data_IF_403282128209
#
_entry.id   IF_403282128209
#
_cell.length_a   1.000
_cell.length_b   1.000
_cell.length_c   1.000
_cell.angle_alpha   90.00
_cell.angle_beta   90.00
_cell.angle_gamma   90.00
#
_symmetry.space_group_name_H-M   'P 1'
#
loop_
_entity.id
_entity.type
_entity.pdbx_description
1 polymer ?
#
# COMPACT_ATOMS: atom_id res chain seq x y z
N UNK A 1 -34.62 -3.54 1.18
CA UNK A 1 -33.79 -2.14 1.26
C UNK A 1 -33.24 -1.77 -0.17
N UNK A 2 -33.10 -0.94 -0.48
CA UNK A 2 -32.55 -0.35 -2.12
C UNK A 2 -31.35 -1.03 -2.25
N UNK A 3 -30.41 -1.30 -1.32
CA UNK A 3 -29.10 -1.77 -1.38
C UNK A 3 -29.29 -3.60 -1.81
N UNK A 4 -30.42 -3.97 -1.26
CA UNK A 4 -30.42 -5.60 -2.34
C UNK A 4 -30.86 -5.60 -3.61
N UNK A 5 -31.12 -4.15 -4.60
CA UNK A 5 -31.45 -4.06 -5.69
C UNK A 5 -30.46 -3.83 -6.60
N UNK A 6 -28.81 -3.16 -6.11
CA UNK A 6 -28.05 -3.29 -7.23
C UNK A 6 -27.18 -4.54 -7.10
N UNK A 7 -27.31 -4.21 -8.63
CA UNK A 7 -26.50 -6.04 -9.29
C UNK A 7 -25.57 -5.43 -10.34
N UNK A 8 -24.66 -6.43 -11.02
CA UNK A 8 -23.72 -5.63 -11.88
C UNK A 8 -22.68 -6.22 -11.09
N UNK A 9 -21.45 -5.50 -12.11
CA UNK A 9 -19.78 -5.90 -11.80
C UNK A 9 -19.06 -4.49 -12.12
N UNK A 10 -18.14 -4.59 -10.93
CA UNK A 10 -17.15 -3.30 -10.78
C UNK A 10 -16.06 -4.06 -10.61
N UNK A 11 -14.96 -3.46 -11.46
CA UNK A 11 -13.85 -3.75 -11.89
C UNK A 11 -12.66 -2.29 -11.50
N UNK A 12 -11.67 -2.88 -10.60
CA UNK A 12 -10.83 -1.64 -9.71
C UNK A 12 -9.43 -2.90 -9.66
N UNK A 13 -8.43 -1.67 -9.41
CA UNK A 13 -6.91 -2.00 -9.73
C UNK A 13 -6.27 -1.37 -8.26
N UNK A 14 -5.54 -2.40 -7.36
CA UNK A 14 -4.74 -1.60 -6.55
C UNK A 14 -3.28 -2.62 -5.80
N UNK A 15 -3.13 -1.78 -5.51
CA UNK A 15 -1.80 -3.01 -4.91
C UNK A 15 -1.52 -4.01 -3.97
N UNK A 16 -0.78 -4.73 -4.20
CA UNK A 16 -0.93 -5.93 -3.09
C UNK A 16 -0.91 -6.18 -1.99
N UNK A 17 -0.14 -4.63 -1.27
CA UNK A 17 -0.02 -4.41 0.10
C UNK A 17 -1.97 -3.76 0.28
N UNK A 18 -2.80 -3.30 -0.39
CA UNK A 18 -4.08 -3.14 -0.11
C UNK A 18 -4.92 -4.00 -0.05
N UNK A 19 -4.53 -5.00 -1.52
CA UNK A 19 -4.96 -6.12 -1.30
C UNK A 19 -5.37 -7.15 -0.28
N UNK A 20 -4.31 -7.51 0.30
CA UNK A 20 -3.77 -7.61 1.71
C UNK A 20 -4.37 -7.66 2.95
N UNK A 21 -4.06 -5.90 2.76
CA UNK A 21 -4.03 -5.38 4.52
C UNK A 21 -5.53 -4.38 4.21
N UNK A 22 -5.83 -3.77 3.64
CA UNK A 22 -6.61 -2.90 3.68
C UNK A 22 -8.39 -3.42 3.26
N UNK A 23 -8.18 -4.09 2.09
CA UNK A 23 -9.46 -4.55 1.54
C UNK A 23 -10.26 -5.60 2.10
N UNK A 24 -10.13 -6.44 2.73
CA UNK A 24 -10.43 -7.47 3.11
C UNK A 24 -12.01 -7.34 3.93
N UNK A 25 -11.71 -6.26 5.37
CA UNK A 25 -13.01 -6.17 5.69
C UNK A 25 -13.74 -5.27 5.09
N UNK A 26 -13.54 -4.47 4.35
CA UNK A 26 -14.51 -3.45 3.59
C UNK A 26 -15.01 -4.27 2.07
N UNK A 27 -14.70 -5.25 1.52
CA UNK A 27 -15.43 -6.24 0.82
C UNK A 27 -16.03 -7.03 1.21
N UNK A 28 -15.78 -7.19 2.71
CA UNK A 28 -16.56 -8.42 3.63
C UNK A 28 -18.31 -7.80 3.55
N UNK A 29 -17.83 -6.47 4.28
CA UNK A 29 -19.14 -5.92 4.30
C UNK A 29 -19.73 -5.06 3.21
N UNK A 30 -18.97 -5.13 2.27
CA UNK A 30 -19.66 -5.03 0.51
C UNK A 30 -20.21 -6.28 0.43
N UNK A 31 -20.41 -6.90 0.07
CA UNK A 31 -20.68 -8.14 -0.12
C UNK A 31 -21.92 -8.55 0.44
N UNK A 32 -21.78 -8.50 2.31
CA UNK A 32 -22.91 -8.32 2.88
C UNK A 32 -24.12 -7.69 2.67
N UNK A 33 -24.07 -6.21 2.33
CA UNK A 33 -24.61 -5.31 1.91
C UNK A 33 -24.93 -5.27 0.54
N UNK A 34 -24.42 -6.10 -0.91
CA UNK A 34 -24.28 -6.02 -1.93
C UNK A 34 -24.19 -7.15 -2.26
N UNK A 35 -24.95 -8.61 -2.47
CA UNK A 35 -24.99 -9.61 -2.67
C UNK A 35 -25.42 -9.91 -4.34
N UNK A 36 -25.75 -9.15 -4.87
CA UNK A 36 -25.94 -9.08 -6.30
C UNK A 36 -24.46 -8.29 -7.43
N UNK A 37 -23.76 -7.97 -6.57
CA UNK A 37 -22.77 -7.01 -7.45
C UNK A 37 -21.46 -8.20 -7.39
N UNK A 38 -21.24 -8.27 -8.45
CA UNK A 38 -19.55 -9.19 -8.71
C UNK A 38 -18.05 -8.36 -8.86
N UNK A 39 -17.68 -8.51 -7.75
CA UNK A 39 -15.99 -7.60 -8.02
C UNK A 39 -15.14 -7.93 -8.48
N UNK A 40 -14.66 -7.03 -9.03
CA UNK A 40 -13.24 -7.54 -9.74
C UNK A 40 -11.82 -6.87 -9.78
N UNK A 41 -10.90 -7.13 -8.33
CA UNK A 41 -9.72 -6.71 -8.72
C UNK A 41 -8.83 -7.38 -9.17
N UNK A 42 -7.82 -5.85 -9.91
CA UNK A 42 -6.63 -6.22 -10.59
C UNK A 42 -5.43 -5.73 -10.07
N UNK A 43 -4.62 -6.64 -9.58
CA UNK A 43 -3.54 -6.31 -8.51
C UNK A 43 -2.28 -5.91 -9.63
N UNK A 44 -2.49 -4.38 -9.66
CA UNK A 44 -1.15 -3.46 -10.25
C UNK A 44 -0.35 -2.23 -9.56
N UNK A 45 0.94 -2.05 -9.61
CA UNK A 45 1.15 -0.65 -9.57
C UNK A 45 0.88 -0.02 -9.48
N UNK A 46 0.80 1.11 -8.78
CA UNK A 46 0.41 2.44 -8.81
C UNK A 46 0.72 3.19 -10.42
N UNK A 47 1.56 3.30 -10.69
CA UNK A 47 1.78 3.86 -11.83
C UNK A 47 1.37 2.84 -13.19
N UNK A 48 0.84 1.88 -12.78
CA UNK A 48 -0.26 1.73 -13.85
C UNK A 48 -1.78 1.60 -13.89
N UNK A 49 -2.23 1.98 -12.71
CA UNK A 49 -3.63 2.23 -12.25
C UNK A 49 -3.94 3.41 -12.91
N UNK A 50 -3.20 4.59 -13.62
CA UNK A 50 -4.08 5.53 -14.00
C UNK A 50 -3.92 5.52 -15.53
N UNK A 51 -2.84 4.46 -15.76
CA UNK A 51 -3.75 4.50 -17.74
C UNK A 51 -4.93 3.20 -17.69
N UNK A 52 -5.37 2.47 -17.09
CA UNK A 52 -6.53 1.57 -16.76
C UNK A 52 -7.62 2.31 -16.74
N UNK A 53 -7.12 3.31 -15.48
CA UNK A 53 -8.68 4.47 -15.55
C UNK A 53 -8.88 5.54 -16.77
N UNK A 54 -7.94 5.95 -17.39
CA UNK A 54 -8.28 6.87 -18.52
C UNK A 54 -7.92 5.76 -19.50
N UNK A 55 -8.39 4.85 -20.25
CA UNK A 55 -8.90 3.86 -20.94
C UNK A 55 -10.19 3.06 -21.02
N UNK A 56 -10.46 3.15 -19.60
CA UNK A 56 -11.75 2.55 -19.13
C UNK A 56 -12.16 1.42 -18.94
N UNK A 57 -10.27 0.72 -18.69
CA UNK A 57 -10.82 -0.56 -18.25
C UNK A 57 -10.80 -1.21 -17.14
N UNK A 58 -11.05 -0.30 -15.81
CA UNK A 58 -11.60 -0.25 -14.94
C UNK A 58 -12.37 1.03 -14.57
N UNK A 59 -13.15 0.34 -13.37
CA UNK A 59 -14.26 1.76 -13.10
C UNK A 59 -13.30 2.78 -12.32
N UNK A 60 -12.05 2.35 -11.33
CA UNK A 60 -11.33 3.61 -10.38
C UNK A 60 -10.19 2.73 -10.23
N UNK A 61 -9.41 3.29 -9.42
CA UNK A 61 -8.36 2.94 -8.50
C UNK A 61 -8.36 3.43 -7.42
N UNK A 62 -7.47 2.53 -7.03
CA UNK A 62 -7.18 2.66 -5.39
C UNK A 62 -5.27 3.07 -5.06
N UNK A 63 -4.86 3.93 -4.79
CA UNK A 63 -3.68 4.09 -5.53
C UNK A 63 -2.75 5.01 -4.43
N UNK A 64 -1.22 5.41 -4.12
CA UNK A 64 -0.79 6.09 -4.05
C UNK A 64 -0.73 7.21 -4.49
N UNK A 65 -0.82 8.34 -4.08
CA UNK A 65 -1.19 9.73 -4.56
C UNK A 65 -0.13 10.51 -4.18
N UNK A 66 0.46 11.89 -4.81
CA UNK A 66 -0.21 11.87 -6.23
C UNK A 66 -0.11 11.39 -7.64
N UNK A 67 -0.98 10.91 -8.26
CA UNK A 67 -1.47 10.90 -9.44
C UNK A 67 -1.91 12.24 -10.26
N UNK A 68 -0.93 13.15 -10.66
CA UNK A 68 -1.53 14.39 -11.05
C UNK A 68 -1.67 14.13 -12.61
N UNK A 69 -2.89 13.90 -13.54
CA UNK A 69 -3.73 14.06 -14.38
C UNK A 69 -4.51 15.10 -15.34
N UNK A 70 -4.95 15.61 -15.99
CA UNK A 70 -6.02 16.69 -15.82
C UNK A 70 -7.40 15.75 -16.34
N UNK A 71 -7.33 14.78 -16.71
CA UNK A 71 -8.31 13.49 -17.12
C UNK A 71 -8.85 12.84 -15.75
N UNK A 72 -7.88 12.68 -14.73
CA UNK A 72 -7.73 12.07 -13.38
C UNK A 72 -8.71 13.17 -12.47
N UNK A 73 -9.39 12.56 -11.49
CA UNK A 73 -10.12 12.96 -10.43
C UNK A 73 -9.77 12.17 -9.34
N UNK A 74 -8.89 12.69 -8.45
CA UNK A 74 -7.94 12.22 -7.14
C UNK A 74 -8.47 12.02 -6.03
N UNK A 75 -8.70 11.38 -5.27
CA UNK A 75 -9.77 11.71 -3.48
C UNK A 75 -8.60 10.51 -2.36
N UNK A 76 -7.88 11.34 -1.44
CA UNK A 76 -7.59 10.76 -0.72
C UNK A 76 -8.76 10.53 0.76
N UNK A 77 -7.88 9.10 0.63
CA UNK A 77 -8.90 8.26 1.83
C UNK A 77 -8.02 8.09 3.13
N UNK A 78 -7.10 7.87 3.14
CA UNK A 78 -6.06 7.41 4.13
C UNK A 78 -4.59 7.33 4.32
N UNK A 79 -3.49 7.68 5.03
CA UNK A 79 -2.29 7.76 5.24
C UNK A 79 -1.66 6.53 5.10
N UNK A 80 -0.82 6.12 4.55
CA UNK A 80 0.10 4.70 5.18
C UNK A 80 1.77 5.44 5.69
N UNK A 81 2.02 4.70 6.20
CA UNK A 81 3.59 4.95 7.31
C UNK A 81 4.42 3.64 6.90
N UNK A 82 5.81 3.95 6.64
CA UNK A 82 6.67 2.89 6.15
C UNK A 82 7.35 2.93 7.43
N UNK A 83 7.66 1.46 8.34
CA UNK A 83 8.81 1.53 9.26
C UNK A 83 10.06 0.41 8.52
N UNK A 84 11.46 0.84 9.32
CA UNK A 84 12.27 -0.17 9.42
C UNK A 84 11.99 -1.31 10.12
N UNK A 85 12.10 -2.55 9.81
CA UNK A 85 11.77 -3.97 10.09
C UNK A 85 12.89 -4.50 10.41
N UNK A 86 13.53 -5.30 11.19
CA UNK A 86 14.72 -6.31 11.08
C UNK A 86 14.52 -7.68 12.39
N UNK A 87 15.08 -8.49 12.37
CA UNK A 87 15.27 -9.51 12.94
C UNK A 87 14.85 -9.60 14.67
N UNK A 88 14.44 -10.55 15.53
CA UNK A 88 14.88 -10.25 16.70
C UNK A 88 16.14 -10.26 17.34
N UNK A 89 16.70 -9.06 18.27
CA UNK A 89 18.47 -9.39 18.60
C UNK A 89 18.80 -8.69 17.45
N UNK A 90 18.41 -7.95 17.10
CA UNK A 90 19.20 -6.95 15.87
C UNK A 90 19.67 -5.51 16.91
N UNK A 91 21.18 -5.76 17.00
CA UNK A 91 21.79 -4.35 17.44
C UNK A 91 20.99 -3.33 17.54
N UNK A 92 20.14 -2.84 16.51
CA UNK A 92 19.79 -1.54 16.33
C UNK A 92 17.99 -1.92 16.66
N UNK A 93 17.48 -3.20 17.14
CA UNK A 93 16.14 -3.11 17.81
C UNK A 93 15.51 -2.23 18.89
N UNK A 94 16.45 -2.15 19.56
CA UNK A 94 15.98 -0.88 20.73
C UNK A 94 16.46 0.20 20.90
N UNK A 95 16.18 0.39 19.16
CA UNK A 95 16.04 1.86 18.68
C UNK A 95 14.48 2.49 18.52
N UNK A 96 14.40 3.65 18.80
CA UNK A 96 12.96 4.21 19.00
C UNK A 96 13.10 4.84 17.14
N UNK A 97 13.86 5.14 16.68
CA UNK A 97 14.00 5.71 15.44
C UNK A 97 15.19 5.47 14.72
N UNK A 98 15.27 5.61 13.69
CA UNK A 98 16.44 4.94 12.49
C UNK A 98 16.14 6.15 11.18
N UNK A 99 17.58 6.73 11.23
CA UNK A 99 17.44 8.02 9.81
C UNK A 99 18.21 6.74 8.91
N UNK A 100 18.65 6.91 7.31
CA UNK A 100 19.10 6.46 6.32
C UNK A 100 20.38 6.43 6.90
N UNK A 101 21.05 7.04 7.54
CA UNK A 101 22.84 7.03 7.80
C UNK A 101 22.80 5.76 8.73
N UNK A 102 22.36 5.56 9.37
CA UNK A 102 22.34 4.66 10.55
C UNK A 102 21.75 3.27 10.23
N UNK A 103 20.91 2.90 9.07
CA UNK A 103 20.93 1.90 8.23
C UNK A 103 22.14 1.65 7.35
N UNK A 104 22.44 2.51 6.53
CA UNK A 104 23.04 2.56 5.45
C UNK A 104 24.60 1.30 5.73
N UNK A 105 24.89 1.19 6.77
CA UNK A 105 25.79 -0.15 7.07
C UNK A 105 25.55 -1.59 7.12
N UNK A 106 23.82 -1.67 7.72
CA UNK A 106 23.28 -2.67 7.15
C UNK A 106 22.91 -3.64 6.40
N UNK A 107 22.83 -4.52 6.07
CA UNK A 107 22.52 -5.41 4.76
C UNK A 107 20.92 -5.43 4.49
N UNK A 108 20.81 -4.25 3.59
CA UNK A 108 19.07 -4.04 3.28
C UNK A 108 18.34 -5.19 2.50
N UNK A 109 17.15 -5.66 2.46
CA UNK A 109 16.44 -6.20 1.87
C UNK A 109 15.98 -4.86 1.01
N UNK A 110 15.59 -5.17 -0.44
CA UNK A 110 14.53 -3.64 -0.91
C UNK A 110 13.46 -4.78 -1.90
N UNK A 111 12.39 -3.99 -2.00
CA UNK A 111 11.58 -4.29 -2.95
C UNK A 111 12.18 -3.99 -4.49
N UNK A 112 11.46 -4.72 -5.71
CA UNK A 112 12.02 -4.42 -7.30
C UNK A 112 11.76 -3.29 -7.57
N UNK A 113 12.16 -2.37 -8.52
CA UNK A 113 12.29 -1.36 -9.01
C UNK A 113 10.42 -1.26 -9.46
N UNK A 114 9.86 0.17 -9.39
CA UNK A 114 8.62 0.33 -10.09
C UNK A 114 7.64 -0.05 -8.56
N UNK A 115 7.86 -0.60 -7.58
CA UNK A 115 6.77 -0.68 -6.49
C UNK A 115 6.92 0.98 -5.97
N UNK A 116 6.12 1.65 -5.10
CA UNK A 116 6.04 2.80 -4.63
C UNK A 116 6.56 2.73 -3.11
N UNK A 117 7.06 1.70 -2.68
CA UNK A 117 7.79 1.60 -1.25
C UNK A 117 9.34 1.31 -1.78
N UNK A 118 9.56 1.19 -3.11
CA UNK A 118 11.17 0.95 -3.50
C UNK A 118 11.38 2.60 -3.87
N UNK A 119 10.38 3.41 -4.38
CA UNK A 119 10.68 4.48 -4.66
C UNK A 119 10.83 5.20 -3.22
N UNK A 120 10.35 5.06 -2.24
CA UNK A 120 10.83 5.55 -1.02
C UNK A 120 11.43 5.28 -0.41
N UNK A 121 11.92 4.16 -0.13
CA UNK A 121 13.68 3.53 0.31
C UNK A 121 14.61 4.29 -0.80
N UNK A 122 14.78 4.37 -1.99
CA UNK A 122 15.74 5.10 -3.04
C UNK A 122 15.77 6.78 -2.70
N UNK A 123 14.33 7.01 -2.55
CA UNK A 123 14.53 8.78 -2.35
C UNK A 123 14.80 8.93 -1.02
N UNK A 124 15.06 8.34 0.23
CA UNK A 124 15.22 8.40 1.68
C UNK A 124 16.80 8.46 1.24
N UNK A 125 17.63 7.12 1.01
CA UNK A 125 18.95 7.41 0.67
C UNK A 125 19.40 8.21 -0.01
N UNK A 126 18.61 8.84 -1.31
CA UNK A 126 19.26 9.75 -2.35
C UNK A 126 19.29 10.90 -1.68
N UNK A 127 18.39 11.48 -0.62
CA UNK A 127 17.63 12.81 -0.07
C UNK A 127 19.04 12.91 1.30
N UNK A 128 19.77 11.90 2.06
CA UNK A 128 20.83 11.86 2.59
C UNK A 128 22.06 11.74 1.89
N UNK A 129 21.94 11.47 1.05
CA UNK A 129 23.35 11.29 -0.39
C UNK A 129 24.24 10.26 0.34
N UNK A 130 23.49 9.07 0.65
CA UNK A 130 23.94 7.98 1.02
C UNK A 130 23.50 6.53 0.41
N UNK A 131 24.96 5.81 -0.35
CA UNK A 131 24.19 4.82 -0.81
C UNK A 131 23.72 3.64 -0.26
N UNK A 132 22.82 2.75 -0.19
CA UNK A 132 22.20 1.88 0.56
C UNK A 132 23.43 0.11 0.48
N UNK A 133 23.34 -0.53 1.32
CA UNK A 133 24.16 -2.08 1.15
C UNK A 133 22.61 -2.87 0.57
N UNK A 134 22.42 -2.89 -0.87
CA UNK A 134 21.37 -3.75 -0.88
C UNK A 134 21.60 -5.36 -0.77
N UNK A 135 21.85 -5.79 -0.34
CA UNK A 135 22.04 -7.43 -0.76
C UNK A 135 21.11 -8.37 -1.28
N UNK A 136 19.65 -7.88 -1.23
CA UNK A 136 18.88 -8.67 -2.21
C UNK A 136 17.65 -7.84 -2.24
N UNK A 137 16.78 -8.09 -3.68
CA UNK A 137 15.99 -7.57 -4.21
C UNK A 137 14.79 -8.43 -4.75
N UNK A 138 13.52 -8.07 -3.94
CA UNK A 138 12.57 -9.00 -3.49
C UNK A 138 10.88 -8.53 -4.64
N UNK A 139 10.08 -9.47 -5.76
CA UNK A 139 9.02 -8.66 -6.04
C UNK A 139 7.96 -8.57 -4.72
N UNK A 140 8.14 -9.36 -3.15
CA UNK A 140 7.01 -9.35 -3.08
C UNK A 140 7.58 -8.81 -1.12
N UNK A 141 6.27 -8.31 -0.53
CA UNK A 141 6.52 -7.74 0.93
C UNK A 141 6.57 -9.16 1.56
N UNK A 142 5.46 -10.13 1.31
CA UNK A 142 5.50 -11.21 2.19
C UNK A 142 6.44 -12.02 2.18
N UNK A 143 7.28 -12.35 1.17
CA UNK A 143 8.97 -12.42 0.86
C UNK A 143 9.60 -12.63 1.38
N UNK A 144 9.74 -10.55 1.21
CA UNK A 144 10.65 -9.66 1.95
C UNK A 144 10.98 -10.18 3.33
N UNK A 145 9.51 -10.01 4.46
CA UNK A 145 9.44 -10.60 5.38
C UNK A 145 9.98 -11.65 6.59
N UNK A 146 10.19 -12.98 5.34
CA UNK A 146 10.64 -13.63 5.86
C UNK A 146 12.12 -13.80 5.76
N UNK A 147 12.57 -13.19 4.74
CA UNK A 147 14.15 -13.14 4.64
C UNK A 147 14.95 -12.37 5.64
N UNK A 148 13.70 -10.93 5.90
CA UNK A 148 14.45 -10.51 7.45
C UNK A 148 14.26 -11.66 8.52
N UNK A 149 12.85 -11.37 9.02
CA UNK A 149 12.99 -12.83 10.23
C UNK A 149 14.03 -13.88 10.18
N UNK A 150 14.47 -14.57 9.44
CA UNK A 150 15.64 -15.35 9.70
C UNK A 150 17.04 -14.73 9.16
N UNK A 151 17.24 -13.26 9.11
CA UNK A 151 18.16 -12.44 9.33
C UNK A 151 19.27 -12.25 8.39
N UNK A 152 18.70 -12.02 6.82
CA UNK A 152 19.53 -11.84 5.76
C UNK A 152 19.34 -10.48 5.73
N UNK A 153 19.21 -9.38 6.76
CA UNK A 153 19.31 -8.10 6.63
C UNK A 153 17.86 -7.43 7.13
N UNK A 154 17.90 -5.92 7.07
CA UNK A 154 16.56 -5.05 7.54
C UNK A 154 15.75 -4.69 6.19
N UNK A 155 14.67 -4.17 6.26
CA UNK A 155 13.58 -3.51 5.25
C UNK A 155 12.79 -2.43 5.38
N UNK A 156 12.33 -1.69 4.34
CA UNK A 156 11.79 -0.71 4.83
C UNK A 156 10.22 -1.19 4.27
N UNK A 157 9.38 -1.06 4.95
CA UNK A 157 7.88 -1.36 4.88
C UNK A 157 6.85 -0.86 5.17
N UNK A 158 5.47 -1.53 4.47
CA UNK A 158 4.60 -0.66 5.36
C UNK A 158 4.31 -0.99 6.81
N UNK A 159 3.89 -0.20 7.29
CA UNK A 159 3.77 -0.38 8.95
C UNK A 159 2.26 -1.34 9.06
N UNK A 160 1.59 -1.27 8.33
CA UNK A 160 0.47 -2.15 8.12
C UNK A 160 0.85 -3.74 7.80
N UNK A 161 1.69 -3.98 7.33
CA UNK A 161 2.37 -5.19 6.78
C UNK A 161 2.98 -6.07 7.38
N UNK A 162 3.23 -5.40 8.54
CA UNK A 162 4.19 -6.18 9.96
C UNK A 162 3.36 -6.25 10.81
N UNK A 163 1.79 -5.65 11.51
CA UNK A 163 1.61 -5.71 12.49
C UNK A 163 1.42 -7.22 13.15
N UNK A 164 1.29 -8.27 12.40
CA UNK A 164 0.82 -9.68 13.21
C UNK A 164 2.57 -9.86 13.19
N UNK A 165 3.52 -9.86 12.62
CA UNK A 165 5.03 -9.89 12.93
C UNK A 165 4.88 -9.71 14.37
N UNK A 166 4.63 -8.10 14.38
CA UNK A 166 5.84 -7.55 15.29
C UNK A 166 4.62 -7.80 17.05
N UNK A 167 3.58 -7.89 16.88
CA UNK A 167 2.77 -8.07 17.62
C UNK A 167 2.61 -9.81 18.45
N UNK A 168 2.88 -10.98 17.56
CA UNK A 168 3.66 -11.91 17.55
C UNK A 168 5.13 -12.06 18.00
N UNK A 169 5.83 -11.09 17.83
CA UNK A 169 7.16 -11.17 18.33
C UNK A 169 8.06 -12.11 17.32
N UNK A 170 7.75 -11.86 16.06
CA UNK A 170 8.69 -12.32 15.21
C UNK A 170 9.80 -11.49 14.35
N UNK A 171 9.37 -10.22 14.33
CA UNK A 171 10.29 -8.71 13.79
C UNK A 171 10.11 -7.99 14.93
N UNK A 172 10.74 -6.89 14.95
CA UNK A 172 11.00 -5.19 15.25
C UNK A 172 10.66 -4.34 14.04
N UNK A 173 9.66 -3.25 14.49
CA UNK A 173 9.78 -2.31 13.67
C UNK A 173 9.65 -1.28 14.48
N UNK A 174 10.91 -0.35 13.88
CA UNK A 174 11.26 0.85 13.73
C UNK A 174 11.06 1.63 12.96
N UNK A 175 10.34 3.01 13.77
CA UNK A 175 10.00 4.09 12.96
C UNK A 175 11.57 4.74 11.92
N UNK A 176 11.34 4.82 11.29
CA UNK A 176 11.77 5.61 10.28
C UNK A 176 11.74 7.03 9.92
N UNK A 177 13.19 7.70 10.27
CA UNK A 177 13.47 9.02 10.46
C UNK A 177 13.41 9.70 8.83
N UNK A 178 12.72 11.06 8.44
CA UNK A 178 13.15 11.36 7.14
C UNK A 178 11.88 11.02 6.18
N UNK A 179 11.03 9.66 6.23
CA UNK A 179 10.17 9.55 5.67
C UNK A 179 8.53 9.96 5.98
N UNK A 180 7.84 10.45 5.38
CA UNK A 180 6.77 10.97 5.43
C UNK A 180 5.47 10.18 5.24
N UNK A 181 4.29 10.10 5.87
CA UNK A 181 3.36 9.59 4.97
C UNK A 181 2.86 9.87 4.06
N UNK A 182 2.28 8.49 2.81
CA UNK A 182 1.83 8.83 2.24
C UNK A 182 0.38 8.73 1.97
N UNK A 183 -0.41 9.70 1.67
CA UNK A 183 -1.64 9.35 0.88
C UNK A 183 -1.85 8.43 0.30
N UNK A 184 -3.25 7.48 0.49
CA UNK A 184 -3.48 6.28 0.05
C UNK A 184 -5.16 6.88 -0.67
N UNK A 185 -5.75 6.82 -2.10
CA UNK A 185 -6.59 7.02 -2.31
C UNK A 185 -7.49 6.46 -3.72
N UNK A 186 -8.36 6.67 -4.18
CA UNK A 186 -9.46 6.90 -5.24
C UNK A 186 -8.75 7.56 -6.25
N UNK A 187 -8.59 7.11 -7.51
CA UNK A 187 -8.65 7.75 -8.77
C UNK A 187 -9.70 7.32 -9.86
N UNK A 188 -10.28 8.33 -10.17
CA UNK A 188 -11.50 8.50 -11.03
C UNK A 188 -11.15 9.38 -12.64
N UNK A 189 -11.78 8.40 -13.55
CA UNK A 189 -12.25 9.51 -14.99
C UNK A 189 -13.02 10.62 -14.73
N UNK A 190 -12.56 11.57 -14.80
CA UNK A 190 -13.20 13.07 -14.61
C UNK A 190 -15.14 13.09 -15.39
N UNK A 191 -14.38 12.78 -16.66
CA UNK A 191 -15.88 12.80 -17.67
C UNK A 191 -16.80 11.25 -17.48
N UNK A 192 -16.31 10.48 -16.48
CA UNK A 192 -17.13 9.29 -16.68
C UNK A 192 -17.80 9.13 -15.18
N UNK A 193 -19.36 9.41 -15.68
CA UNK A 193 -20.29 8.76 -14.55
C UNK A 193 -20.21 7.37 -14.19
N UNK A 194 -19.78 7.36 -12.49
CA UNK A 194 -20.16 5.58 -12.26
C UNK A 194 -20.88 4.86 -12.26
N UNK A 195 -21.10 3.78 -12.52
CA UNK A 195 -22.15 2.84 -12.37
C UNK A 195 -22.88 2.58 -11.00
N UNK A 196 -23.85 2.61 -10.90
CA UNK A 196 -24.16 1.82 -9.64
C UNK A 196 -23.63 0.99 -8.82
N UNK A 197 -23.09 0.33 -8.99
CA UNK A 197 -22.29 -1.00 -8.60
C UNK A 197 -21.01 -0.35 -7.79
N UNK A 198 -20.46 0.13 -8.82
CA UNK A 198 -18.78 1.58 -8.64
C UNK A 198 -19.32 2.45 -7.35
N UNK A 199 -20.42 3.08 -7.59
CA UNK A 199 -20.51 4.13 -6.74
C UNK A 199 -21.00 3.66 -5.53
N UNK A 200 -21.74 2.47 -5.16
CA UNK A 200 -21.55 1.92 -4.09
C UNK A 200 -20.43 1.49 -3.49
N UNK A 201 -19.43 0.47 -3.89
CA UNK A 201 -18.53 0.33 -3.54
C UNK A 201 -17.51 1.94 -3.45
N UNK A 202 -17.73 2.59 -3.92
CA UNK A 202 -16.71 3.86 -4.17
C UNK A 202 -17.20 4.82 -2.37
N UNK A 203 -18.29 4.37 -2.26
CA UNK A 203 -19.00 4.94 -0.94
C UNK A 203 -18.73 4.29 0.50
N UNK A 204 -18.66 3.00 -0.09
CA UNK A 204 -18.17 1.64 1.03
C UNK A 204 -16.93 2.44 1.93
N UNK A 205 -16.05 2.35 1.14
CA UNK A 205 -14.27 2.43 0.79
C UNK A 205 -14.17 3.95 1.57
N UNK A 206 -15.31 4.66 1.25
CA UNK A 206 -14.81 6.53 1.95
C UNK A 206 -15.29 6.52 3.10
N UNK A 207 -16.54 5.60 3.22
CA UNK A 207 -16.91 4.98 5.02
C UNK A 207 -15.89 4.27 5.50
N UNK A 208 -15.32 3.59 5.31
CA UNK A 208 -14.43 2.84 6.36
C UNK A 208 -13.27 3.05 6.46
N UNK A 209 -12.43 4.05 5.49
CA UNK A 209 -11.31 4.34 5.38
C UNK A 209 -10.97 5.38 5.37
N UNK A 210 -11.49 6.78 5.18
CA UNK A 210 -11.14 7.68 5.49
C UNK A 210 -10.75 8.24 6.37
N UNK A 211 -9.68 9.01 6.92
CA UNK A 211 -8.92 9.26 8.10
C UNK A 211 -8.46 8.19 8.84
N UNK A 212 -8.28 7.10 8.34
CA UNK A 212 -7.41 5.78 8.78
C UNK A 212 -5.88 6.07 8.89
N UNK A 213 -4.94 6.13 9.40
CA UNK A 213 -3.79 5.99 9.53
C UNK A 213 -3.09 4.15 9.68
N UNK A 214 -2.23 3.84 8.37
CA UNK A 214 -2.06 2.57 8.64
C UNK A 214 -0.11 2.30 8.75
#
# INVERSE_FOLDING_TARGET
SEAAIIGGRVVFATSDTNCTYILPPVLRSFREQYPGVDVEIRNKMSSEIAPLVLDDEIDFGLATLPLPHPRLKTEALFERRDVWICPIGHPLASRRRLPAAAVAQEPLLALERGSQSRALFDDLFRQAGIAPQIVMELGSIEVLKRFVEIGFGMALVPAIAVTHEVESGRLIAIAATGVTSRSVGLVLHRPRVAAAAATALLNQMRGQLSGTVC
#
